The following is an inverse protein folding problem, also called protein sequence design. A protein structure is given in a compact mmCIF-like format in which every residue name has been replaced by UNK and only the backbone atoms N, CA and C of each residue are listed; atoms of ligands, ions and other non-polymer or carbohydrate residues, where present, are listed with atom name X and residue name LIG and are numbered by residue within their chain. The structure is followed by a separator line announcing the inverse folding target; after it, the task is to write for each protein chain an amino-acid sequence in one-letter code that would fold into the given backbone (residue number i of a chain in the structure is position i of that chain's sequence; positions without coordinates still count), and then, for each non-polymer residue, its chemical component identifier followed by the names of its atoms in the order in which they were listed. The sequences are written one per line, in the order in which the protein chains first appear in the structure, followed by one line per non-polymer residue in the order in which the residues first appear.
data_IF_960899889062
#
_entry.id   IF_960899889062
#
_cell.length_a   1.000
_cell.length_b   1.000
_cell.length_c   1.000
_cell.angle_alpha   90.00
_cell.angle_beta   90.00
_cell.angle_gamma   90.00
#
_symmetry.space_group_name_H-M   'P 1'
#
loop_
_entity.id
_entity.type
_entity.pdbx_description
1 polymer ?
#
# COMPACT_ATOMS: atom_id res chain seq x y z
N UNK A 1 -6.17 21.73 7.73
CA UNK A 1 -7.27 21.35 6.57
C UNK A 1 -8.62 20.77 7.41
N UNK A 2 -8.68 20.09 8.03
CA UNK A 2 -9.68 19.20 8.54
C UNK A 2 -10.30 20.24 10.18
N UNK A 3 -9.99 20.89 10.52
CA UNK A 3 -9.86 21.44 11.87
C UNK A 3 -11.34 22.52 11.58
N UNK A 4 -11.26 23.53 10.21
CA UNK A 4 -12.16 24.18 9.91
C UNK A 4 -13.57 23.25 9.77
N UNK A 5 -13.46 22.62 9.78
CA UNK A 5 -15.06 22.15 9.40
C UNK A 5 -15.31 20.92 10.70
N UNK A 6 -14.10 20.56 11.94
CA UNK A 6 -14.84 19.78 12.70
C UNK A 6 -16.06 20.52 14.17
N UNK A 7 -16.59 19.45 14.16
CA UNK A 7 -17.97 19.34 15.06
C UNK A 7 -17.68 19.53 16.88
N UNK A 8 -16.36 19.57 17.28
CA UNK A 8 -15.86 19.50 18.08
C UNK A 8 -14.53 21.00 17.78
N UNK A 9 -14.17 22.11 18.44
CA UNK A 9 -13.21 23.33 18.59
C UNK A 9 -12.85 23.55 20.07
N UNK A 10 -11.88 23.89 19.57
CA UNK A 10 -10.95 24.74 21.39
C UNK A 10 -11.78 25.88 21.29
N UNK A 11 -11.93 26.56 22.13
CA UNK A 11 -12.92 27.72 22.89
C UNK A 11 -12.28 28.69 23.68
N UNK A 12 -12.31 29.69 23.77
CA UNK A 12 -11.44 31.06 24.77
C UNK A 12 -12.85 30.93 25.48
N UNK A 13 -13.37 30.59 26.70
CA UNK A 13 -14.10 31.49 27.89
C UNK A 13 -13.94 33.04 27.90
N UNK A 14 -14.97 33.63 27.75
CA UNK A 14 -14.33 35.18 27.67
C UNK A 14 -14.78 35.63 29.07
N UNK A 15 -15.33 34.95 29.88
CA UNK A 15 -15.74 35.31 31.24
C UNK A 15 -14.38 34.49 31.95
N UNK A 16 -13.48 33.83 31.85
CA UNK A 16 -12.69 32.59 32.35
C UNK A 16 -11.40 32.96 32.14
N UNK A 17 -11.14 34.03 30.96
CA UNK A 17 -10.22 34.40 30.33
C UNK A 17 -8.94 35.75 30.64
N UNK A 18 -8.43 35.67 31.59
CA UNK A 18 -7.93 36.94 31.87
C UNK A 18 -6.26 37.26 30.39
N UNK A 19 -6.93 36.95 29.19
CA UNK A 19 -5.72 37.82 28.04
C UNK A 19 -4.46 36.93 28.46
N UNK A 20 -4.21 36.25 29.48
CA UNK A 20 -2.52 36.39 29.74
C UNK A 20 -1.49 35.75 28.86
N UNK A 21 -1.93 34.92 27.41
CA UNK A 21 -0.97 35.16 26.27
C UNK A 21 -0.54 33.58 26.66
N UNK A 22 -0.57 33.15 27.37
CA UNK A 22 0.22 31.54 27.60
C UNK A 22 -0.21 30.38 26.92
N UNK A 23 -1.41 30.42 25.95
CA UNK A 23 -2.01 29.64 25.63
C UNK A 23 -1.74 30.05 23.87
N UNK A 24 -1.46 30.85 23.53
CA UNK A 24 -0.38 31.63 21.91
C UNK A 24 0.73 31.40 21.93
N UNK A 25 1.30 31.42 23.46
CA UNK A 25 2.90 30.90 23.26
C UNK A 25 3.15 29.45 23.23
N UNK A 26 1.89 28.73 23.97
CA UNK A 26 2.14 27.42 23.47
C UNK A 26 1.63 27.04 22.74
N UNK A 27 1.23 27.50 21.47
CA UNK A 27 0.56 27.40 19.66
C UNK A 27 1.63 27.16 19.28
N UNK A 28 1.63 25.58 18.63
CA UNK A 28 2.37 25.29 17.91
C UNK A 28 2.41 25.81 16.20
N UNK A 29 0.93 26.30 15.92
CA UNK A 29 0.86 26.79 14.59
C UNK A 29 0.41 27.95 14.79
N UNK A 30 0.30 29.06 15.77
CA UNK A 30 0.74 30.15 16.21
C UNK A 30 -0.68 31.12 15.58
N UNK A 31 -1.96 29.97 16.27
CA UNK A 31 -3.15 30.31 15.82
C UNK A 31 -3.92 30.80 16.98
N UNK A 32 -4.05 31.39 17.53
CA UNK A 32 -4.79 31.79 18.72
C UNK A 32 -4.22 33.35 19.29
N UNK A 33 -5.30 33.97 19.48
CA UNK A 33 -4.84 35.70 19.42
C UNK A 33 -5.07 35.69 20.78
N UNK A 34 -4.97 35.87 21.42
CA UNK A 34 -5.13 36.03 23.19
C UNK A 34 -5.14 37.30 23.80
N UNK A 35 -5.48 38.41 22.67
CA UNK A 35 -5.76 39.82 22.68
C UNK A 35 -7.18 40.17 22.45
N UNK A 36 -7.60 39.53 21.45
CA UNK A 36 -8.85 39.53 20.63
C UNK A 36 -9.30 38.05 21.65
N UNK A 37 -9.18 37.56 21.65
CA UNK A 37 -10.02 35.68 22.65
C UNK A 37 -10.40 35.17 20.88
N UNK A 38 -9.55 35.42 20.03
CA UNK A 38 -10.00 34.37 18.55
C UNK A 38 -8.84 33.28 18.74
N UNK A 39 -8.88 32.44 17.93
CA UNK A 39 -8.85 30.94 17.13
C UNK A 39 -9.06 31.00 15.89
N UNK A 40 -8.03 31.07 14.84
CA UNK A 40 -7.95 30.34 13.69
C UNK A 40 -7.66 29.15 13.44
N UNK A 41 -9.13 28.52 13.17
CA UNK A 41 -9.27 27.13 12.82
C UNK A 41 -8.85 26.73 11.19
N UNK A 42 -8.45 27.48 10.46
CA UNK A 42 -7.83 27.39 9.16
C UNK A 42 -6.23 26.62 9.48
N UNK A 43 -5.75 27.03 10.98
CA UNK A 43 -4.47 26.67 11.27
C UNK A 43 -4.09 25.85 12.21
N UNK A 44 -5.23 25.74 12.97
CA UNK A 44 -5.50 25.13 14.03
C UNK A 44 -5.52 23.58 13.77
N UNK A 45 -4.23 22.93 14.56
CA UNK A 45 -4.05 21.32 14.23
C UNK A 45 -4.48 20.56 15.45
N UNK A 46 -5.24 21.22 16.21
CA UNK A 46 -5.56 20.44 17.50
C UNK A 46 -4.80 19.60 18.06
N UNK A 47 -3.75 19.64 18.50
CA UNK A 47 -2.50 19.48 19.47
C UNK A 47 -2.84 19.42 21.05
N UNK A 48 -3.99 19.68 21.14
CA UNK A 48 -4.38 20.15 22.22
C UNK A 48 -3.37 20.85 23.62
N UNK A 49 -2.25 21.20 23.15
CA UNK A 49 -1.12 22.13 23.71
C UNK A 49 -1.63 23.28 24.72
N UNK A 50 -2.32 24.22 23.93
CA UNK A 50 -2.97 25.22 24.66
C UNK A 50 -4.09 24.90 25.76
N UNK A 51 -5.01 23.73 25.84
CA UNK A 51 -5.48 23.47 27.17
C UNK A 51 -4.60 23.60 28.37
N UNK A 52 -3.19 22.79 27.85
CA UNK A 52 -2.89 22.42 29.07
C UNK A 52 -2.25 23.31 29.85
N UNK A 53 -1.63 24.39 28.80
CA UNK A 53 -0.95 26.20 29.18
C UNK A 53 -1.87 26.63 29.94
N UNK A 54 -3.43 26.43 30.24
CA UNK A 54 -4.74 27.31 30.41
C UNK A 54 -4.79 27.09 32.16
N UNK A 55 -3.81 27.76 33.24
CA UNK A 55 -4.19 27.80 34.53
C UNK A 55 -5.53 28.10 35.19
N UNK A 56 -6.49 28.52 34.33
CA UNK A 56 -7.40 29.83 34.64
C UNK A 56 -8.81 29.12 33.77
N UNK A 57 -8.40 27.68 33.11
CA UNK A 57 -9.82 27.49 32.84
C UNK A 57 -10.74 27.89 31.35
N UNK A 58 -9.88 28.87 31.08
CA UNK A 58 -10.47 30.00 29.52
C UNK A 58 -10.45 29.17 28.43
N UNK A 59 -10.15 27.95 28.53
CA UNK A 59 -9.59 27.53 27.26
C UNK A 59 -10.46 26.03 27.62
N UNK A 60 -11.52 25.78 26.39
CA UNK A 60 -12.28 24.49 26.27
C UNK A 60 -12.63 23.79 25.16
N UNK A 61 -12.64 22.38 25.26
CA UNK A 61 -12.60 21.82 23.88
C UNK A 61 -14.40 21.52 23.89
N UNK A 62 -15.51 21.86 23.32
CA UNK A 62 -16.89 21.97 22.90
C UNK A 62 -17.59 22.02 21.95
N UNK A 63 -18.89 21.39 22.05
CA UNK A 63 -18.96 21.58 20.24
C UNK A 63 -19.65 22.89 19.65
N UNK A 64 -19.67 22.55 18.27
CA UNK A 64 -19.95 24.21 18.03
C UNK A 64 -21.57 24.11 18.01
N UNK A 65 -21.90 24.88 19.09
CA UNK A 65 -23.33 25.37 19.42
C UNK A 65 -23.37 26.33 18.42
N UNK A 66 -24.73 26.01 17.30
CA UNK A 66 -25.13 26.78 16.15
C UNK A 66 -26.20 27.89 17.10
N UNK A 67 -25.53 28.80 17.73
CA UNK A 67 -26.15 30.25 18.32
C UNK A 67 -26.63 30.69 16.78
N UNK A 68 -28.08 31.33 16.17
CA UNK A 68 -28.85 31.72 15.42
C UNK A 68 -28.87 32.79 16.12
N UNK A 69 -27.97 34.26 15.78
CA UNK A 69 -28.71 35.24 15.14
C UNK A 69 -27.12 36.26 15.17
N UNK A 70 -27.26 37.22 14.06
CA UNK A 70 -27.35 38.57 13.77
C UNK A 70 -25.93 39.23 14.23
N UNK A 71 -25.22 40.06 12.89
CA UNK A 71 -24.56 41.64 13.30
C UNK A 71 -22.89 41.18 12.74
N UNK A 72 -22.55 40.24 11.67
CA UNK A 72 -21.33 41.20 11.58
C UNK A 72 -21.81 41.90 9.91
N UNK A 73 -21.04 42.55 9.87
CA UNK A 73 -20.58 43.64 8.62
C UNK A 73 -20.61 43.11 6.83
N UNK A 74 -21.16 43.80 5.92
CA UNK A 74 -21.04 43.63 4.85
C UNK A 74 -19.03 44.12 4.97
N UNK A 75 -18.38 42.84 3.89
CA UNK A 75 -17.57 43.16 3.57
C UNK A 75 -17.60 42.50 2.16
N UNK A 76 -17.66 43.84 1.45
CA UNK A 76 -18.09 42.66 -0.53
C UNK A 76 -16.64 42.20 -1.06
N UNK A 77 -17.20 40.66 -1.19
CA UNK A 77 -16.31 39.69 -1.73
C UNK A 77 -17.19 39.20 -3.03
N UNK A 78 -16.70 39.64 -4.34
CA UNK A 78 -17.53 39.39 -5.59
C UNK A 78 -17.01 38.32 -5.85
N UNK A 79 -17.94 36.93 -4.85
CA UNK A 79 -17.84 35.35 -5.65
C UNK A 79 -18.79 35.39 -5.99
N UNK A 80 -18.79 35.00 -7.55
CA UNK A 80 -19.05 34.55 -8.83
C UNK A 80 -20.64 33.56 -9.04
N UNK A 81 -21.76 33.98 -9.10
CA UNK A 81 -22.91 33.58 -8.62
C UNK A 81 -23.26 32.25 -9.57
N UNK A 82 -21.85 32.08 -10.60
CA UNK A 82 -22.05 30.94 -11.59
C UNK A 82 -21.37 29.71 -11.03
N UNK A 83 -20.26 29.56 -10.07
CA UNK A 83 -20.03 28.91 -9.10
C UNK A 83 -20.41 27.90 -8.66
N UNK A 84 -21.20 28.68 -7.74
CA UNK A 84 -22.32 28.11 -6.74
C UNK A 84 -23.70 27.29 -7.31
N UNK A 85 -24.05 27.86 -8.17
CA UNK A 85 -25.04 27.27 -8.69
C UNK A 85 -24.61 25.76 -9.28
N UNK A 86 -23.84 25.67 -9.93
CA UNK A 86 -22.99 24.43 -10.52
C UNK A 86 -22.84 23.61 -9.38
N UNK A 87 -22.53 23.44 -8.60
CA UNK A 87 -22.53 22.93 -6.93
C UNK A 87 -24.11 22.25 -6.52
N UNK A 88 -24.71 23.42 -7.07
CA UNK A 88 -26.22 22.75 -6.02
C UNK A 88 -27.32 21.87 -7.45
N UNK A 89 -27.07 22.43 -8.27
CA UNK A 89 -27.71 21.74 -9.63
C UNK A 89 -26.78 20.23 -9.79
N UNK A 90 -25.71 19.84 -9.34
CA UNK A 90 -25.46 18.79 -9.39
C UNK A 90 -25.48 17.63 -8.02
N UNK A 91 -26.39 17.87 -7.46
CA UNK A 91 -27.00 17.24 -6.37
C UNK A 91 -28.14 17.07 -6.45
N UNK A 92 -29.59 17.74 -7.65
CA UNK A 92 -30.53 16.92 -7.56
C UNK A 92 -30.74 16.50 -9.18
N UNK A 93 -29.88 16.35 -10.05
CA UNK A 93 -29.22 15.30 -11.23
C UNK A 93 -28.63 14.28 -10.74
N UNK A 94 -28.29 14.01 -9.26
CA UNK A 94 -27.39 12.99 -9.31
C UNK A 94 -28.10 11.69 -8.54
N UNK A 95 -29.40 11.66 -8.51
CA UNK A 95 -29.95 10.49 -8.78
C UNK A 95 -30.80 9.86 -9.92
N UNK A 96 -30.78 10.89 -10.97
CA UNK A 96 -31.87 10.60 -12.26
C UNK A 96 -30.46 10.14 -13.65
N UNK A 97 -28.82 10.52 -13.14
CA UNK A 97 -27.68 9.95 -13.82
C UNK A 97 -27.64 8.73 -13.35
N UNK A 98 -28.18 8.01 -12.63
CA UNK A 98 -27.38 6.75 -12.13
C UNK A 98 -28.61 5.34 -13.02
N UNK A 99 -28.89 5.79 -13.94
CA UNK A 99 -29.38 5.03 -14.71
C UNK A 99 -28.53 4.99 -16.37
N UNK A 100 -27.99 5.99 -16.62
CA UNK A 100 -27.06 6.18 -18.01
C UNK A 100 -25.78 5.73 -18.12
N UNK A 101 -25.61 4.57 -17.54
CA UNK A 101 -24.21 4.11 -17.95
C UNK A 101 -23.76 3.99 -19.17
N UNK A 102 -22.83 4.78 -19.79
CA UNK A 102 -22.48 5.15 -21.57
C UNK A 102 -21.01 3.90 -21.52
N UNK A 103 -22.45 3.08 -22.25
CA UNK A 103 -22.13 1.92 -22.68
C UNK A 103 -20.64 2.26 -24.40
N UNK A 104 -19.60 2.72 -23.24
CA UNK A 104 -18.40 3.41 -24.40
C UNK A 104 -17.16 3.27 -23.55
N UNK A 105 -17.08 1.80 -22.96
CA UNK A 105 -15.26 1.58 -22.45
C UNK A 105 -15.45 0.05 -22.69
N UNK A 106 -16.07 -0.37 -23.21
CA UNK A 106 -16.11 -2.15 -24.26
C UNK A 106 -15.29 -1.85 -25.36
N UNK A 107 -14.79 -1.74 -25.85
CA UNK A 107 -13.99 -1.68 -26.64
C UNK A 107 -12.34 -1.75 -26.99
N UNK A 108 -11.60 -2.53 -26.16
CA UNK A 108 -10.41 -2.91 -25.90
C UNK A 108 -10.74 -4.41 -26.11
N UNK A 109 -10.80 -5.30 -26.50
CA UNK A 109 -10.94 -6.10 -26.63
C UNK A 109 -9.82 -6.79 -26.63
N UNK A 110 -8.53 -7.03 -25.77
CA UNK A 110 -7.97 -8.45 -25.14
C UNK A 110 -8.92 -9.28 -25.01
N UNK A 111 -8.78 -10.35 -25.84
CA UNK A 111 -9.29 -11.80 -26.54
C UNK A 111 -8.94 -12.76 -24.82
N UNK A 112 -9.93 -12.67 -23.80
CA UNK A 112 -9.24 -13.50 -23.01
C UNK A 112 -9.83 -14.62 -23.39
N UNK A 113 -9.01 -15.63 -24.04
CA UNK A 113 -9.14 -16.67 -24.35
C UNK A 113 -9.47 -17.87 -23.51
N UNK A 114 -10.24 -18.68 -23.19
CA UNK A 114 -10.02 -19.65 -22.00
C UNK A 114 -10.57 -19.28 -20.61
N UNK A 115 -12.03 -19.96 -20.04
CA UNK A 115 -12.32 -19.93 -18.53
C UNK A 115 -10.90 -19.84 -17.40
N UNK A 116 -10.39 -18.47 -17.41
CA UNK A 116 -9.52 -18.46 -16.58
C UNK A 116 -9.75 -18.92 -14.81
N UNK A 117 -9.58 -19.62 -14.45
CA UNK A 117 -9.60 -20.16 -13.06
C UNK A 117 -9.45 -18.62 -11.92
N UNK A 118 -10.59 -18.10 -11.18
CA UNK A 118 -10.04 -16.97 -10.47
C UNK A 118 -9.55 -17.73 -9.02
N UNK A 119 -8.89 -17.04 -8.06
CA UNK A 119 -8.10 -17.30 -7.24
C UNK A 119 -7.57 -15.85 -6.20
N UNK A 120 -7.96 -16.29 -4.91
CA UNK A 120 -7.81 -15.31 -4.07
C UNK A 120 -6.43 -15.88 -2.73
N UNK A 121 -5.69 -15.06 -2.62
CA UNK A 121 -4.27 -15.13 -2.01
C UNK A 121 -4.87 -14.82 -0.55
N UNK A 122 -4.51 -15.85 0.25
CA UNK A 122 -4.86 -16.98 1.48
C UNK A 122 -4.13 -15.64 3.01
N UNK A 123 -3.32 -15.72 2.67
CA UNK A 123 -2.27 -14.58 3.54
C UNK A 123 -1.69 -13.39 2.80
N UNK A 124 -1.24 -12.55 3.27
CA UNK A 124 -0.54 -11.31 2.22
C UNK A 124 1.03 -11.56 2.90
N UNK A 125 1.75 -11.53 1.50
CA UNK A 125 3.16 -11.59 1.56
C UNK A 125 3.73 -10.55 2.52
N UNK A 126 4.33 -10.55 3.48
CA UNK A 126 4.76 -9.94 4.31
C UNK A 126 6.88 -9.31 3.68
N UNK A 127 6.99 -8.33 4.14
CA UNK A 127 8.69 -7.88 3.69
C UNK A 127 9.46 -9.04 4.65
N UNK A 128 10.90 -9.91 3.93
CA UNK A 128 11.25 -10.86 4.24
C UNK A 128 12.09 -10.04 5.76
N UNK A 129 11.87 -10.77 6.46
CA UNK A 129 12.28 -10.35 7.78
C UNK A 129 11.14 -10.28 8.89
N UNK A 130 9.70 -10.08 8.31
CA UNK A 130 8.82 -9.82 9.26
C UNK A 130 8.71 -11.00 10.65
N UNK A 131 8.65 -12.07 9.93
CA UNK A 131 8.89 -13.56 11.44
C UNK A 131 7.70 -13.99 11.07
N UNK A 132 6.56 -13.39 11.37
CA UNK A 132 5.21 -13.81 11.54
C UNK A 132 3.92 -12.78 11.36
N UNK A 133 2.89 -13.12 10.73
CA UNK A 133 1.81 -11.89 10.97
C UNK A 133 1.83 -11.30 12.71
N UNK A 134 1.77 -12.71 13.22
CA UNK A 134 1.67 -12.00 14.79
C UNK A 134 2.89 -10.87 15.24
N UNK A 135 3.89 -11.60 14.79
CA UNK A 135 5.30 -10.64 15.36
C UNK A 135 5.05 -9.29 14.48
N UNK A 136 4.84 -9.06 13.05
CA UNK A 136 4.39 -7.52 12.70
C UNK A 136 3.63 -6.90 12.90
N UNK A 137 2.38 -7.60 12.91
CA UNK A 137 1.39 -7.14 13.80
C UNK A 137 1.25 -6.04 14.89
N UNK A 138 2.14 -7.16 15.53
CA UNK A 138 2.64 -6.71 17.33
C UNK A 138 3.94 -5.42 17.56
N UNK A 139 4.34 -4.85 16.17
CA UNK A 139 5.62 -4.12 16.22
C UNK A 139 5.69 -3.29 15.34
N UNK A 140 4.92 -3.47 14.14
CA UNK A 140 5.12 -2.38 13.11
C UNK A 140 3.94 -1.50 13.15
N UNK A 141 4.63 -0.15 12.97
CA UNK A 141 4.01 1.23 13.71
C UNK A 141 3.36 1.74 12.56
N UNK A 142 3.56 1.02 11.41
CA UNK A 142 3.18 1.50 10.03
C UNK A 142 4.15 2.42 9.78
N UNK A 143 4.96 3.24 10.06
CA UNK A 143 5.87 4.00 9.58
C UNK A 143 6.12 4.77 8.53
N UNK A 144 6.13 3.89 7.26
CA UNK A 144 6.41 3.47 6.06
C UNK A 144 7.70 3.74 5.64
N UNK A 145 8.71 3.81 6.32
CA UNK A 145 10.03 3.98 6.25
C UNK A 145 10.46 3.05 4.92
N UNK A 146 10.28 1.74 5.21
CA UNK A 146 10.25 0.49 3.80
C UNK A 146 9.98 0.82 3.17
N UNK A 147 8.54 0.97 3.23
CA UNK A 147 8.05 1.56 1.80
C UNK A 147 8.73 2.60 0.84
N UNK A 148 8.92 3.56 1.67
CA UNK A 148 9.20 4.61 0.66
C UNK A 148 11.08 4.55 0.46
N UNK A 149 11.64 3.61 1.22
CA UNK A 149 13.05 2.85 0.87
C UNK A 149 13.37 1.75 -0.49
N UNK A 150 12.06 1.21 -0.28
CA UNK A 150 12.16 0.04 -0.82
C UNK A 150 12.55 0.18 -2.51
N UNK A 151 13.63 -0.04 -3.55
CA UNK A 151 14.44 0.27 -4.44
C UNK A 151 13.13 -0.01 -5.92
N UNK A 152 12.73 -1.27 -5.63
CA UNK A 152 11.96 -1.74 -6.22
C UNK A 152 10.32 -1.22 -6.59
N UNK A 153 9.86 -0.56 -5.46
CA UNK A 153 8.97 -0.24 -4.88
C UNK A 153 7.66 -1.32 -5.35
N UNK A 154 7.66 -3.04 -4.78
CA UNK A 154 7.21 -3.80 -4.45
C UNK A 154 6.19 -3.31 -2.70
N UNK A 155 6.57 -2.48 -2.11
CA UNK A 155 5.99 -2.65 -0.75
C UNK A 155 4.87 -1.65 -0.99
N UNK A 156 3.72 -1.80 -0.42
CA UNK A 156 2.82 -1.48 -0.16
C UNK A 156 1.85 -0.73 0.94
N UNK A 157 1.07 -0.02 1.07
CA UNK A 157 0.56 -0.06 2.95
C UNK A 157 -0.82 -0.92 2.40
N UNK A 158 -1.11 -1.68 3.29
CA UNK A 158 -2.15 -2.71 3.45
C UNK A 158 -3.68 -2.06 3.72
N UNK A 159 -4.56 -2.26 3.52
CA UNK A 159 -5.93 -1.99 3.67
C UNK A 159 -6.43 -3.02 4.75
N UNK A 160 -6.69 -3.87 4.20
CA UNK A 160 -7.51 -5.34 5.21
C UNK A 160 -6.56 -6.77 4.63
N UNK A 161 -5.92 -6.65 4.24
CA UNK A 161 -5.09 -8.06 3.98
C UNK A 161 -4.65 -8.65 5.18
N UNK A 162 -4.52 -7.70 6.26
CA UNK A 162 -4.03 -8.24 7.56
C UNK A 162 -5.25 -8.02 8.22
N UNK A 163 -6.46 -8.01 8.28
CA UNK A 163 -7.29 -7.74 8.63
C UNK A 163 -7.35 -5.92 9.46
N UNK A 164 -8.48 -6.01 10.29
CA UNK A 164 -8.41 -4.96 11.02
C UNK A 164 -7.29 -3.83 11.88
N UNK A 165 -6.49 -5.45 12.23
CA UNK A 165 -5.12 -5.03 13.21
C UNK A 165 -4.05 -4.32 12.40
N UNK A 166 -4.11 -4.66 10.67
CA UNK A 166 -3.17 -4.52 10.14
C UNK A 166 -2.81 -3.15 9.15
N UNK A 167 -3.94 -2.73 9.33
CA UNK A 167 -4.63 -1.36 8.35
C UNK A 167 -3.03 -0.76 8.21
N UNK A 168 -3.26 -0.55 6.88
CA UNK A 168 -1.45 0.65 6.63
C UNK A 168 -0.10 -0.24 7.21
N UNK A 169 0.14 -1.42 7.45
CA UNK A 169 0.88 -2.17 7.50
C UNK A 169 1.41 -2.64 6.21
N UNK A 170 2.86 -2.72 6.05
CA UNK A 170 3.45 -2.92 4.70
C UNK A 170 3.00 -4.57 4.51
N UNK A 171 2.81 -4.81 3.04
CA UNK A 171 2.96 -5.37 2.22
C UNK A 171 3.32 -5.72 0.98
N UNK A 172 4.20 -7.15 0.41
CA UNK A 172 4.35 -7.18 -1.30
C UNK A 172 3.39 -7.45 -2.05
N UNK A 173 3.49 -6.44 -3.41
CA UNK A 173 2.37 -6.53 -4.35
C UNK A 173 3.38 -6.29 -5.47
N UNK A 174 2.61 -7.72 -5.94
CA UNK A 174 3.74 -8.34 -7.44
C UNK A 174 3.01 -7.30 -9.22
N UNK A 175 2.27 -6.20 -8.63
CA UNK A 175 1.67 -5.78 -10.01
C UNK A 175 2.45 -4.89 -10.61
N UNK A 176 3.58 -4.20 -9.74
CA UNK A 176 4.47 -3.27 -10.35
C UNK A 176 5.87 -3.56 -9.94
N UNK A 177 6.15 -4.53 -9.42
CA UNK A 177 7.47 -4.61 -9.25
C UNK A 177 7.71 -6.15 -8.54
N UNK A 178 8.89 -6.73 -8.22
CA UNK A 178 9.18 -7.36 -7.45
C UNK A 178 10.11 -7.50 -6.05
N UNK A 179 10.43 -8.10 -5.52
CA UNK A 179 11.61 -8.30 -3.89
C UNK A 179 12.83 -8.75 -5.05
N UNK A 180 13.68 -7.61 -4.76
CA UNK A 180 14.86 -7.88 -5.06
C UNK A 180 15.49 -8.90 -4.26
N UNK A 181 16.35 -9.78 -5.09
CA UNK A 181 17.39 -11.14 -4.71
C UNK A 181 17.98 -10.16 -3.31
N UNK A 182 18.82 -9.84 -4.02
CA UNK A 182 20.51 -9.22 -2.91
C UNK A 182 20.25 -7.82 -2.45
N UNK A 183 18.41 -7.68 -2.01
CA UNK A 183 18.20 -6.48 -1.14
C UNK A 183 18.14 -6.64 -0.06
N UNK A 184 18.46 -5.64 0.73
CA UNK A 184 17.85 -6.04 3.17
C UNK A 184 17.93 -4.70 3.47
N UNK A 185 17.40 -3.79 2.52
CA UNK A 185 17.11 -2.32 2.93
C UNK A 185 15.74 -2.34 3.76
N UNK A 186 14.96 -3.15 3.92
CA UNK A 186 13.58 -2.70 4.62
C UNK A 186 13.87 -3.09 5.73
N UNK A 187 14.41 -4.57 6.44
CA UNK A 187 15.11 -4.67 7.88
C UNK A 187 15.93 -3.24 8.74
N UNK A 188 17.12 -2.84 7.39
CA UNK A 188 17.93 -2.13 7.89
C UNK A 188 17.18 -0.57 8.13
N UNK A 189 16.04 -0.31 7.53
CA UNK A 189 15.32 0.91 8.10
C UNK A 189 14.42 1.12 8.75
N UNK A 190 13.50 0.18 9.39
CA UNK A 190 12.82 -0.75 10.19
C UNK A 190 13.46 -0.53 11.72
N UNK A 191 12.66 0.84 12.24
CA UNK A 191 13.18 1.39 13.81
C UNK A 191 12.86 0.74 14.79
N UNK A 192 11.72 -0.15 14.80
CA UNK A 192 11.28 -0.92 15.94
C UNK A 192 11.35 -2.95 15.58
N UNK A 193 11.88 -3.11 14.92
CA UNK A 193 12.59 -4.41 14.55
C UNK A 193 11.06 -5.20 14.48
N UNK A 194 10.14 -4.67 13.74
CA UNK A 194 8.88 -5.58 13.26
C UNK A 194 9.41 -6.50 11.91
N UNK A 195 10.87 -5.52 11.47
CA UNK A 195 10.97 -6.33 10.09
C UNK A 195 12.64 -6.67 10.78
N UNK A 196 13.43 -7.45 10.91
CA UNK A 196 14.52 -8.39 11.00
C UNK A 196 15.30 -7.56 10.52
N UNK A 197 16.30 -7.44 10.63
CA UNK A 197 17.73 -7.22 9.58
C UNK A 197 18.38 -8.46 9.58
N UNK A 198 18.80 -8.63 8.12
CA UNK A 198 19.20 -10.09 7.65
C UNK A 198 19.97 -9.28 6.87
N UNK A 199 21.16 -10.26 6.70
CA UNK A 199 22.43 -10.25 6.01
C UNK A 199 21.58 -10.96 4.44
N UNK A 200 22.75 -11.21 3.54
CA UNK A 200 21.83 -10.99 2.05
C UNK A 200 21.68 -12.06 1.96
N UNK A 201 22.36 -13.52 2.73
CA UNK A 201 23.08 -14.82 2.34
C UNK A 201 21.45 -15.38 3.28
N UNK A 202 20.98 -14.94 4.52
CA UNK A 202 20.30 -15.12 5.26
C UNK A 202 18.40 -14.75 4.27
N UNK A 203 18.95 -13.50 3.98
CA UNK A 203 17.62 -12.67 3.11
C UNK A 203 17.52 -13.75 1.93
N UNK A 204 18.45 -14.65 1.08
CA UNK A 204 18.50 -15.79 0.24
C UNK A 204 17.94 -16.87 0.64
N UNK A 205 17.59 -17.36 1.92
CA UNK A 205 17.10 -18.14 2.31
C UNK A 205 15.89 -18.10 3.09
N UNK A 206 15.68 -17.04 3.32
CA UNK A 206 14.11 -16.36 3.92
C UNK A 206 12.45 -16.53 2.59
N UNK A 207 12.00 -17.31 3.52
CA UNK A 207 10.71 -17.49 2.86
C UNK A 207 9.69 -16.97 3.25
N UNK A 208 9.24 -15.46 2.81
CA UNK A 208 8.00 -14.87 2.97
C UNK A 208 6.90 -15.54 2.36
N UNK A 209 6.73 -15.83 1.24
CA UNK A 209 5.69 -16.55 0.70
C UNK A 209 6.44 -17.52 -0.55
N UNK A 210 5.30 -18.75 -0.32
CA UNK A 210 5.63 -19.79 -1.94
C UNK A 210 5.13 -19.10 -3.37
N UNK A 211 5.44 -19.86 -3.89
CA UNK A 211 4.97 -19.64 -5.50
C UNK A 211 4.17 -21.05 -5.89
N UNK A 212 3.49 -20.25 -6.24
CA UNK A 212 1.82 -21.12 -7.25
C UNK A 212 1.53 -21.12 -8.26
N UNK A 213 1.48 -22.55 -8.72
CA UNK A 213 1.20 -22.44 -11.08
C UNK A 213 -0.30 -22.98 -10.51
N UNK A 214 -1.07 -22.28 -11.56
CA UNK A 214 -2.50 -22.56 -11.96
C UNK A 214 -2.51 -22.99 -13.14
N UNK A 215 -2.35 -24.40 -13.89
CA UNK A 215 -1.86 -24.75 -15.21
C UNK A 215 -3.14 -24.03 -15.85
N UNK A 216 -4.09 -24.03 -15.74
CA UNK A 216 -5.60 -23.62 -16.52
C UNK A 216 -5.33 -22.49 -16.95
N UNK A 217 -4.80 -21.28 -16.27
CA UNK A 217 -4.33 -20.49 -16.31
C UNK A 217 -3.19 -19.78 -17.63
N UNK A 218 -2.33 -20.86 -17.73
CA UNK A 218 -1.26 -20.57 -18.70
C UNK A 218 -1.26 -20.31 -20.00
N UNK A 219 -0.86 -19.64 -20.66
CA UNK A 219 -0.54 -19.38 -22.43
C UNK A 219 0.40 -20.23 -22.79
N UNK A 220 0.99 -21.47 -21.88
CA UNK A 220 1.62 -22.32 -22.51
C UNK A 220 0.13 -23.85 -22.91
N UNK A 221 -0.22 -23.42 -21.85
CA UNK A 221 -1.70 -24.48 -22.19
C UNK A 221 -3.58 -24.12 -22.59
N UNK A 222 -3.39 -22.76 -22.45
CA UNK A 222 -4.76 -22.29 -23.36
C UNK A 222 -4.26 -21.45 -24.41
N UNK A 223 -3.44 -21.18 -24.81
CA UNK A 223 -3.29 -20.88 -26.01
C UNK A 223 -1.88 -21.56 -27.12
N UNK A 224 -1.73 -22.55 -26.49
CA UNK A 224 -0.64 -23.42 -27.06
C UNK A 224 0.78 -22.75 -27.58
N UNK A 225 0.99 -21.66 -26.67
CA UNK A 225 2.41 -20.85 -27.06
C UNK A 225 3.90 -21.37 -26.32
N UNK A 226 4.74 -21.04 -26.73
CA UNK A 226 6.04 -21.00 -25.84
C UNK A 226 6.15 -19.65 -25.30
N UNK A 227 6.07 -19.90 -23.96
CA UNK A 227 6.29 -19.05 -22.87
C UNK A 227 7.20 -19.55 -21.58
N UNK A 228 8.61 -19.04 -21.38
CA UNK A 228 9.16 -19.25 -20.32
C UNK A 228 9.41 -18.06 -19.24
N UNK A 229 8.50 -16.63 -19.31
CA UNK A 229 8.82 -15.82 -18.48
C UNK A 229 9.10 -16.26 -17.13
N UNK A 230 8.74 -16.41 -16.75
CA UNK A 230 8.57 -17.27 -14.83
C UNK A 230 9.87 -17.73 -14.98
N UNK A 231 10.16 -18.91 -15.25
CA UNK A 231 11.49 -19.42 -15.21
C UNK A 231 12.99 -18.83 -15.17
N UNK A 232 12.97 -17.44 -16.44
CA UNK A 232 14.02 -16.83 -16.73
C UNK A 232 14.29 -15.86 -15.68
N UNK A 233 12.64 -15.58 -14.96
CA UNK A 233 13.31 -14.47 -13.91
C UNK A 233 12.92 -15.09 -12.19
N UNK A 234 12.97 -16.69 -12.35
CA UNK A 234 13.38 -16.87 -10.87
C UNK A 234 14.97 -16.91 -10.43
N UNK A 235 15.14 -16.59 -9.67
CA UNK A 235 16.57 -16.38 -9.25
C UNK A 235 17.36 -17.66 -8.10
N UNK A 236 15.89 -18.34 -7.47
CA UNK A 236 16.32 -19.75 -7.53
C UNK A 236 16.18 -21.22 -7.86
N UNK A 237 15.35 -20.62 -9.54
CA UNK A 237 15.47 -21.77 -10.46
C UNK A 237 13.83 -22.39 -9.43
N UNK A 238 13.42 -22.06 -8.81
CA UNK A 238 12.42 -22.61 -7.68
C UNK A 238 10.86 -22.64 -8.93
N UNK A 239 11.56 -22.18 -10.15
CA UNK A 239 10.31 -22.52 -11.46
C UNK A 239 11.23 -22.91 -12.71
N UNK A 240 10.61 -24.33 -13.15
CA UNK A 240 11.64 -24.76 -14.07
C UNK A 240 10.76 -25.09 -14.75
N UNK A 241 11.61 -24.80 -16.57
CA UNK A 241 10.82 -25.56 -17.62
C UNK A 241 10.58 -26.92 -17.91
N UNK A 242 9.74 -27.52 -17.68
CA UNK A 242 10.04 -29.07 -18.37
C UNK A 242 8.65 -29.59 -19.59
N UNK A 243 9.24 -30.46 -20.41
CA UNK A 243 8.57 -30.49 -21.29
C UNK A 243 7.15 -30.76 -21.28
N UNK A 244 6.48 -30.75 -22.79
CA UNK A 244 5.00 -30.74 -22.48
C UNK A 244 4.63 -31.31 -23.76
N UNK A 245 3.49 -30.99 -23.94
CA UNK A 245 2.96 -31.27 -25.39
C UNK A 245 3.39 -30.77 -26.24
N UNK A 246 3.61 -31.48 -27.86
CA UNK A 246 3.57 -30.65 -28.97
C UNK A 246 4.91 -30.24 -28.96
N UNK A 247 5.60 -30.43 -28.23
CA UNK A 247 7.29 -29.77 -28.00
C UNK A 247 7.37 -28.49 -27.49
N UNK A 248 5.75 -28.36 -26.63
CA UNK A 248 6.46 -27.02 -25.80
C UNK A 248 6.45 -27.22 -23.99
N UNK A 249 7.05 -26.27 -23.59
CA UNK A 249 7.55 -26.32 -22.25
C UNK A 249 6.64 -25.94 -21.32
N UNK A 250 6.43 -26.43 -20.49
CA UNK A 250 5.33 -25.56 -19.09
C UNK A 250 6.21 -25.61 -17.56
N UNK A 251 5.83 -24.41 -17.11
CA UNK A 251 6.20 -24.42 -15.76
C UNK A 251 6.03 -25.32 -14.54
N UNK A 252 7.38 -26.33 -13.88
CA UNK A 252 6.82 -26.42 -13.09
C UNK A 252 7.69 -25.87 -11.57
N UNK A 253 7.17 -26.43 -10.61
CA UNK A 253 7.53 -25.64 -9.00
C UNK A 253 8.21 -25.88 -8.14
N UNK A 254 9.09 -25.77 -7.64
CA UNK A 254 9.95 -26.51 -6.66
C UNK A 254 9.49 -25.39 -5.51
N UNK A 255 8.47 -24.99 -4.16
CA UNK A 255 8.35 -24.59 -3.06
C UNK A 255 9.51 -24.75 -1.90
N UNK A 256 10.42 -25.63 -1.92
CA UNK A 256 11.31 -25.77 -1.06
C UNK A 256 12.51 -24.92 -1.47
N UNK A 257 12.74 -24.48 -2.15
CA UNK A 257 14.06 -23.87 -2.84
C UNK A 257 13.26 -22.11 -3.12
N UNK A 258 11.79 -21.78 -3.54
CA UNK A 258 11.11 -20.93 -3.52
C UNK A 258 11.24 -19.75 -2.59
N UNK A 259 11.75 -18.41 -2.66
CA UNK A 259 11.81 -17.12 -1.57
C UNK A 259 10.71 -16.50 -1.77
N UNK A 260 9.53 -16.53 -2.42
CA UNK A 260 8.42 -16.07 -2.51
C UNK A 260 8.87 -14.48 -3.08
N UNK A 261 10.10 -14.13 -4.04
CA UNK A 261 10.12 -13.38 -4.22
C UNK A 261 9.63 -12.33 -5.46
N UNK A 262 8.39 -13.41 -5.91
CA UNK A 262 7.22 -12.26 -6.88
C UNK A 262 8.16 -12.09 -8.14
N UNK A 263 8.93 -12.33 -8.59
CA UNK A 263 9.67 -12.00 -10.05
C UNK A 263 8.58 -12.72 -10.82
N UNK A 264 8.34 -14.49 -10.64
CA UNK A 264 7.69 -14.94 -11.29
C UNK A 264 6.13 -14.66 -11.50
N UNK A 265 5.61 -14.06 -10.68
CA UNK A 265 4.45 -13.73 -10.38
C UNK A 265 4.65 -12.37 -11.54
N UNK A 266 5.01 -11.11 -11.21
CA UNK A 266 5.10 -9.86 -11.60
C UNK A 266 5.32 -9.81 -13.67
N UNK A 267 6.33 -10.93 -14.05
CA UNK A 267 6.81 -11.09 -15.14
C UNK A 267 5.50 -11.90 -15.92
N UNK A 268 4.64 -12.37 -15.37
CA UNK A 268 3.34 -13.41 -16.22
C UNK A 268 2.90 -12.34 -16.54
N UNK A 269 2.28 -12.77 -18.48
CA UNK A 269 1.69 -11.63 -19.44
C UNK A 269 0.16 -12.12 -19.08
N UNK A 270 -0.20 -12.90 -18.16
CA UNK A 270 -1.31 -13.30 -18.33
C UNK A 270 -2.42 -12.44 -16.93
N UNK A 271 -4.07 -12.11 -17.72
CA UNK A 271 -4.78 -11.40 -16.67
C UNK A 271 -6.17 -11.48 -17.05
N UNK A 272 -6.42 -11.14 -16.25
CA UNK A 272 -6.69 -10.84 -14.59
C UNK A 272 -5.69 -11.74 -13.92
N UNK A 273 -6.04 -12.86 -14.22
CA UNK A 273 -5.86 -14.04 -13.34
C UNK A 273 -4.61 -14.58 -13.24
N UNK A 274 -3.20 -14.32 -13.18
CA UNK A 274 -1.94 -14.73 -13.56
C UNK A 274 -1.91 -16.13 -13.25
N UNK A 275 -1.30 -17.34 -14.37
CA UNK A 275 -0.67 -18.58 -13.97
C UNK A 275 -0.16 -19.11 -12.84
N UNK A 276 0.24 -17.73 -12.65
CA UNK A 276 1.39 -18.26 -11.14
C UNK A 276 1.64 -16.97 -10.24
N UNK A 277 1.35 -17.09 -8.97
CA UNK A 277 1.46 -16.54 -8.29
C UNK A 277 2.11 -16.52 -7.06
N UNK A 278 1.80 -15.29 -5.95
CA UNK A 278 2.67 -16.47 -4.65
C UNK A 278 1.76 -16.32 -3.33
N UNK A 279 1.93 -17.18 -2.61
CA UNK A 279 0.60 -17.62 -1.60
C UNK A 279 1.66 -16.89 -0.47
N UNK A 280 1.47 -15.92 0.45
CA UNK A 280 2.33 -15.56 1.78
C UNK A 280 2.06 -17.12 2.88
N UNK A 281 3.11 -16.87 3.31
CA UNK A 281 3.34 -17.66 4.97
C UNK A 281 2.90 -16.66 6.18
N UNK A 282 2.12 -17.38 6.77
CA UNK A 282 1.66 -16.90 7.69
C UNK A 282 2.96 -16.37 8.58
N UNK A 283 3.66 -17.40 8.77
CA UNK A 283 4.64 -17.72 9.85
C UNK A 283 6.26 -17.48 8.63
N UNK A 284 7.28 -16.94 8.33
CA UNK A 284 8.26 -16.89 7.14
C UNK A 284 9.39 -18.48 7.86
N UNK A 285 9.04 -19.08 6.68
CA UNK A 285 9.95 -20.08 6.97
C UNK A 285 11.15 -20.14 6.16
N UNK A 286 12.48 -20.96 6.42
CA UNK A 286 13.64 -21.09 5.75
C UNK A 286 13.34 -22.33 4.19
N UNK A 287 13.84 -21.50 3.19
CA UNK A 287 14.26 -21.72 1.98
C UNK A 287 15.28 -22.89 2.11
N UNK A 288 15.55 -24.12 1.25
CA UNK A 288 16.65 -24.57 0.99
C UNK A 288 17.64 -23.87 -0.18
N UNK A 289 19.20 -24.20 0.54
CA UNK A 289 19.80 -23.56 -0.93
C UNK A 289 19.64 -23.97 -2.01
N UNK A 290 19.21 -23.06 -3.03
CA UNK A 290 19.52 -23.99 -4.33
C UNK A 290 20.86 -24.26 -4.81
N UNK A 291 21.65 -25.53 -5.34
CA UNK A 291 22.72 -25.73 -5.75
C UNK A 291 23.09 -25.41 -7.00
N UNK A 292 23.22 -24.44 -7.75
CA UNK A 292 23.81 -24.14 -9.49
C UNK A 292 24.93 -25.40 -9.63
N UNK A 293 23.65 -26.08 -10.50
CA UNK A 293 25.11 -27.35 -11.79
C UNK A 293 25.67 -26.78 -11.57
N UNK A 294 26.99 -27.38 -11.76
CA UNK A 294 28.47 -26.63 -12.09
C UNK A 294 28.27 -26.68 -13.74
N UNK A 295 28.46 -25.67 -13.94
CA UNK A 295 28.66 -25.12 -15.66
C UNK A 295 29.50 -26.33 -16.35
N UNK A 296 29.12 -27.50 -16.70
CA UNK A 296 30.31 -28.13 -17.77
C UNK A 296 30.11 -26.95 -18.89
N UNK A 297 32.02 -26.74 -19.28
CA UNK A 297 32.50 -25.60 -19.57
C UNK A 297 32.29 -26.38 -21.19
N UNK A 298 31.03 -26.38 -21.74
CA UNK A 298 30.80 -27.12 -23.29
C UNK A 298 31.73 -25.59 -23.86
N UNK A 299 32.83 -26.87 -24.07
CA UNK A 299 34.06 -26.20 -24.96
C UNK A 299 33.53 -26.05 -26.72
N UNK A 300 32.84 -24.93 -27.02
CA UNK A 300 32.50 -25.33 -28.16
C UNK A 300 33.52 -25.35 -28.87
N UNK A 301 33.91 -26.01 -29.17
CA UNK A 301 35.30 -25.88 -30.62
C UNK A 301 34.60 -25.66 -31.87
N UNK A 302 35.04 -24.90 -32.06
CA UNK A 302 34.59 -23.93 -33.66
C UNK A 302 33.31 -23.71 -34.23
N UNK A 303 33.12 -22.49 -33.81
CA UNK A 303 32.51 -21.70 -34.84
C UNK A 303 32.52 -21.51 -36.03
N UNK A 304 31.91 -22.88 -36.78
CA UNK A 304 32.19 -22.56 -38.24
C UNK A 304 32.20 -21.53 -38.93
N UNK A 305 32.73 -20.64 -39.42
CA UNK A 305 32.42 -19.61 -40.19
C UNK A 305 33.48 -19.34 -41.37
#
# INVERSE_FOLDING_TARGET
FLNKYSLFKIRINEDKCNKCGLCAMKCKAACINSKESMIDYSRCVDCYNCLGACKKGGLSYSPVRRKQKEEAKKEEQTTDRSKRQFLLTGLTTGLAAATAIPKTMAQQGVKVSGSQVAYKVQYPVMPPGAVSIKHFQAHCTSCHLCISKCPSKVLKPAFLEYGLGGIMQPLEDFEKGFCNYDCTVCGEVCPNGAIHKLTVEEKHLTQPGRVVFIKENCVVYTDETSCGACSEHCPTQAVAMVPYQNGLTIPQVDTEICVGCGGCEHICPVVPYKAIHIEGNPVQLRAKPFVEEEKKEINVDNFGF
#
